data_IF_635595497519
#
_entry.id   IF_635595497519
#
_cell.length_a   1.000
_cell.length_b   1.000
_cell.length_c   1.000
_cell.angle_alpha   90.00
_cell.angle_beta   90.00
_cell.angle_gamma   90.00
#
_symmetry.space_group_name_H-M   'P 1'
#
loop_
_entity.id
_entity.type
_entity.pdbx_description
1 polymer ?
#
# COMPACT_ATOMS: atom_id res chain seq x y z
N UNK A 1 0.25 4.19 3.30
CA UNK A 1 0.34 4.79 2.22
C UNK A 1 -0.25 5.69 1.84
N UNK A 2 -1.67 5.07 0.70
CA UNK A 2 -2.48 6.21 0.15
C UNK A 2 -2.42 7.28 0.43
N UNK A 3 -3.66 6.74 1.24
CA UNK A 3 -3.98 7.92 2.73
C UNK A 3 -3.57 9.18 2.76
N UNK A 4 -1.94 8.79 3.26
CA UNK A 4 -1.00 10.02 3.90
C UNK A 4 -0.62 11.20 2.53
N UNK A 5 -0.67 10.25 1.46
CA UNK A 5 0.19 10.46 0.01
C UNK A 5 -0.90 11.24 -0.32
N UNK A 6 -2.73 11.15 -0.21
CA UNK A 6 -3.61 11.66 -0.74
C UNK A 6 -3.48 13.20 0.05
N UNK A 7 -3.36 13.23 0.90
CA UNK A 7 -3.16 14.40 2.06
C UNK A 7 -2.52 14.81 2.23
N UNK A 8 -0.84 14.88 2.03
CA UNK A 8 0.19 15.25 1.35
C UNK A 8 -0.27 16.56 0.03
N UNK A 9 -1.03 15.66 -0.75
CA UNK A 9 -1.45 16.85 -2.16
C UNK A 9 -2.64 16.74 -1.90
N UNK A 10 -3.18 17.39 -1.02
CA UNK A 10 -3.95 18.53 -0.15
C UNK A 10 -5.27 18.14 -0.25
N UNK A 11 -5.46 16.99 -0.19
CA UNK A 11 -7.00 16.06 -0.50
C UNK A 11 -7.21 15.77 1.31
N UNK A 12 -8.92 16.46 1.22
CA UNK A 12 -9.68 15.61 2.67
C UNK A 12 -9.48 13.90 2.25
N UNK A 13 -9.10 13.68 3.21
CA UNK A 13 -9.04 11.77 3.39
C UNK A 13 -10.01 11.33 4.72
N UNK A 14 -10.50 9.88 3.94
CA UNK A 14 -11.19 9.72 5.28
C UNK A 14 -11.10 7.81 4.91
N UNK A 15 -10.46 7.44 5.97
CA UNK A 15 -9.84 6.22 5.73
C UNK A 15 -10.83 5.52 7.52
N UNK A 16 -12.33 4.64 6.18
CA UNK A 16 -12.54 2.93 6.91
C UNK A 16 -12.03 1.91 7.37
N UNK A 17 -11.84 1.53 8.56
CA UNK A 17 -11.71 0.00 8.80
C UNK A 17 -12.19 -0.54 9.33
N UNK A 18 -12.28 -2.23 9.05
CA UNK A 18 -13.60 -2.99 9.60
C UNK A 18 -13.00 -3.03 11.09
N UNK A 19 -11.98 -3.60 11.39
CA UNK A 19 -11.26 -3.78 13.02
C UNK A 19 -10.92 -2.21 14.04
N UNK A 20 -11.03 -2.01 15.29
CA UNK A 20 -11.14 -1.28 16.10
C UNK A 20 -10.22 -0.63 16.25
N UNK A 21 -8.96 -0.71 15.42
CA UNK A 21 -7.40 -0.58 15.46
C UNK A 21 -7.03 -0.48 14.17
N UNK A 22 -5.75 0.41 14.09
CA UNK A 22 -5.33 0.00 12.83
C UNK A 22 -4.05 -1.24 12.27
N UNK A 23 -4.38 -1.56 11.40
CA UNK A 23 -3.83 -2.81 11.13
C UNK A 23 -3.58 -2.97 9.23
N UNK A 24 -2.43 -3.34 8.85
CA UNK A 24 -1.32 -3.29 7.92
C UNK A 24 -0.52 -4.51 7.64
N UNK A 25 -0.41 -5.34 6.67
CA UNK A 25 0.71 -6.24 6.44
C UNK A 25 1.90 -5.74 5.70
N UNK A 26 1.82 -4.51 5.41
CA UNK A 26 2.77 -3.81 4.10
C UNK A 26 4.07 -3.65 4.47
N UNK A 27 4.04 -3.71 6.21
CA UNK A 27 5.70 -3.00 6.27
C UNK A 27 6.92 -3.96 5.91
N UNK A 28 6.91 -4.89 5.40
CA UNK A 28 7.91 -5.28 4.92
C UNK A 28 7.96 -5.23 3.34
N UNK A 29 7.70 -4.20 2.57
CA UNK A 29 7.45 -3.96 1.12
C UNK A 29 8.67 -3.53 0.90
N UNK A 30 8.90 -3.82 -0.22
CA UNK A 30 9.93 -4.01 -0.87
C UNK A 30 9.98 -3.04 -2.36
N UNK A 31 11.21 -2.40 -2.79
CA UNK A 31 11.05 -1.51 -3.61
C UNK A 31 12.43 -2.15 -4.56
N UNK A 32 12.54 -1.91 -6.22
CA UNK A 32 13.51 -1.69 -7.00
C UNK A 32 14.04 -0.45 -6.97
N UNK A 33 15.62 -0.39 -6.70
CA UNK A 33 15.83 1.22 -6.43
C UNK A 33 16.72 1.67 -7.88
N UNK A 34 15.50 2.84 -8.25
CA UNK A 34 15.31 2.97 -9.58
C UNK A 34 16.92 3.85 -9.91
N UNK A 35 17.54 4.43 -9.65
CA UNK A 35 18.85 4.83 -9.71
C UNK A 35 19.89 4.16 -9.75
N UNK A 36 20.02 2.98 -9.16
CA UNK A 36 21.34 2.02 -8.76
C UNK A 36 20.69 0.93 -9.80
N UNK A 37 19.87 1.07 -10.55
CA UNK A 37 19.35 -0.23 -11.56
C UNK A 37 19.13 0.57 -12.74
N UNK A 38 19.85 -0.08 -13.59
CA UNK A 38 19.98 0.36 -15.22
C UNK A 38 18.70 0.13 -15.88
N UNK A 39 18.06 0.58 -17.24
CA UNK A 39 17.23 -0.01 -17.88
C UNK A 39 16.73 -1.43 -18.16
N UNK A 40 18.25 -2.19 -18.84
CA UNK A 40 18.55 -3.56 -18.75
C UNK A 40 17.94 -4.61 -17.67
N UNK A 41 18.55 -3.81 -16.34
CA UNK A 41 18.34 -4.60 -14.93
C UNK A 41 16.99 -4.23 -14.68
N UNK A 42 16.05 -3.57 -14.80
CA UNK A 42 14.77 -3.30 -14.41
C UNK A 42 14.03 -3.95 -15.68
N UNK A 43 14.01 -4.22 -16.92
CA UNK A 43 13.48 -4.95 -17.57
C UNK A 43 14.01 -6.95 -17.65
N UNK A 44 14.89 -6.63 -16.97
CA UNK A 44 15.43 -8.18 -16.60
C UNK A 44 14.34 -8.86 -15.43
N UNK A 45 14.41 -7.80 -14.35
CA UNK A 45 13.75 -8.22 -13.37
C UNK A 45 12.21 -8.30 -13.84
N UNK A 46 11.37 -7.32 -14.61
CA UNK A 46 9.91 -7.23 -14.84
C UNK A 46 9.70 -8.53 -15.90
N UNK A 47 11.04 -9.03 -16.74
CA UNK A 47 10.66 -10.68 -17.24
C UNK A 47 10.77 -11.43 -16.72
N UNK A 48 11.31 -11.56 -15.55
CA UNK A 48 11.53 -12.54 -14.45
C UNK A 48 9.85 -12.82 -13.60
N UNK A 49 9.41 -11.42 -13.23
CA UNK A 49 8.25 -11.41 -12.78
C UNK A 49 7.45 -11.74 -13.51
N UNK A 50 7.41 -11.56 -14.43
CA UNK A 50 5.99 -11.98 -15.63
C UNK A 50 6.57 -13.36 -15.45
N UNK A 51 7.50 -13.93 -15.98
CA UNK A 51 7.61 -15.53 -16.09
C UNK A 51 7.24 -16.76 -14.91
N UNK A 52 7.51 -15.90 -13.32
CA UNK A 52 7.39 -16.74 -12.46
C UNK A 52 5.76 -16.41 -12.09
N UNK A 53 4.79 -15.67 -12.35
CA UNK A 53 3.52 -15.65 -12.37
C UNK A 53 2.90 -15.78 -13.53
N UNK A 54 3.33 -16.49 -14.42
CA UNK A 54 2.52 -17.60 -15.47
C UNK A 54 2.14 -16.50 -16.94
N UNK A 55 2.71 -15.34 -16.82
CA UNK A 55 2.40 -14.55 -17.39
C UNK A 55 0.88 -13.34 -17.20
N UNK A 56 0.33 -14.01 -16.34
CA UNK A 56 -0.84 -13.23 -16.04
C UNK A 56 -1.04 -11.57 -15.77
N UNK A 57 0.20 -11.17 -15.00
CA UNK A 57 -0.24 -9.90 -14.48
C UNK A 57 0.13 -8.99 -16.46
N UNK A 58 -0.19 -7.95 -16.49
CA UNK A 58 -0.08 -6.70 -17.27
C UNK A 58 1.04 -6.49 -16.41
N UNK A 59 1.87 -6.40 -17.98
CA UNK A 59 3.57 -5.67 -18.29
C UNK A 59 3.76 -4.45 -17.08
N UNK A 60 2.72 -3.21 -17.98
CA UNK A 60 2.65 -2.14 -17.47
C UNK A 60 2.70 -1.97 -16.37
N UNK A 61 1.99 -3.00 -15.37
CA UNK A 61 2.15 -2.47 -14.11
C UNK A 61 3.03 -3.10 -13.29
N UNK A 62 4.05 -4.16 -13.69
CA UNK A 62 5.34 -4.40 -13.23
C UNK A 62 6.42 -3.41 -13.76
N UNK A 63 6.33 -2.73 -15.30
CA UNK A 63 7.13 -1.99 -15.55
C UNK A 63 7.17 -0.42 -14.67
N UNK A 64 5.65 0.04 -14.43
CA UNK A 64 5.46 0.70 -13.36
C UNK A 64 6.05 0.77 -11.81
N UNK A 65 6.30 -0.65 -11.15
CA UNK A 65 6.38 -1.04 -9.85
C UNK A 65 8.02 -0.79 -10.00
N UNK A 66 8.53 -1.72 -11.13
CA UNK A 66 10.22 -1.18 -11.16
C UNK A 66 11.09 -0.14 -11.16
N UNK A 67 9.83 0.90 -11.76
CA UNK A 67 10.76 2.13 -11.88
C UNK A 67 10.30 3.42 -10.71
N UNK A 68 9.11 2.77 -9.90
CA UNK A 68 9.13 3.70 -8.80
C UNK A 68 8.63 3.45 -7.47
N UNK A 69 9.25 1.72 -7.45
CA UNK A 69 8.79 1.48 -6.36
C UNK A 69 9.73 1.73 -5.07
N UNK A 70 10.96 1.69 -5.54
CA UNK A 70 12.46 2.27 -4.62
C UNK A 70 12.09 3.31 -4.05
N UNK A 71 11.52 4.40 -4.69
CA UNK A 71 11.29 5.98 -4.43
C UNK A 71 9.90 6.16 -3.62
N UNK A 72 9.15 4.48 -3.75
CA UNK A 72 7.86 4.64 -2.72
C UNK A 72 8.24 3.89 -1.32
N UNK A 73 9.03 3.63 -1.46
CA UNK A 73 9.44 2.70 0.16
C UNK A 73 10.63 3.97 0.68
N UNK A 74 11.37 4.28 -0.04
CA UNK A 74 12.16 5.78 0.42
C UNK A 74 11.29 6.77 1.21
N UNK A 75 10.57 6.71 0.35
CA UNK A 75 9.13 8.18 0.88
C UNK A 75 8.56 7.42 2.06
N UNK A 76 8.42 6.21 2.12
CA UNK A 76 7.55 5.68 3.15
C UNK A 76 8.42 5.57 4.36
N UNK A 77 9.69 5.28 4.16
CA UNK A 77 10.71 5.01 5.32
C UNK A 77 11.05 6.45 6.01
N UNK A 78 11.17 7.39 5.38
CA UNK A 78 10.67 9.05 5.72
C UNK A 78 9.45 9.10 6.57
N UNK A 79 8.33 8.65 6.49
CA UNK A 79 6.88 8.83 7.24
C UNK A 79 7.12 7.72 8.50
N UNK A 80 8.12 6.95 8.26
CA UNK A 80 8.15 6.30 10.15
C UNK A 80 8.93 7.08 10.84
N UNK A 81 9.82 7.57 10.54
CA UNK A 81 11.12 8.49 10.69
C UNK A 81 10.08 9.85 11.35
N UNK A 82 9.29 10.33 10.99
CA UNK A 82 9.10 11.57 11.13
C UNK A 82 7.24 10.92 12.02
N UNK A 83 7.03 10.04 11.95
CA UNK A 83 5.82 9.28 12.93
C UNK A 83 6.68 8.91 14.00
N UNK A 84 8.26 8.92 14.14
CA UNK A 84 9.30 8.23 15.43
C UNK A 84 8.83 6.68 15.56
N UNK A 85 8.22 5.76 14.12
CA UNK A 85 8.67 4.63 14.33
C UNK A 85 9.58 4.01 13.97
N UNK A 86 10.75 3.53 14.91
CA UNK A 86 12.07 2.85 14.84
C UNK A 86 11.64 2.28 13.65
N UNK A 87 13.08 2.24 12.94
CA UNK A 87 13.32 1.09 11.53
C UNK A 87 14.61 0.75 11.35
N UNK A 88 14.85 -0.18 11.07
CA UNK A 88 16.45 -0.54 10.88
C UNK A 88 16.77 0.03 9.89
N UNK A 89 18.70 0.36 9.96
CA UNK A 89 19.40 1.27 9.12
C UNK A 89 18.94 0.91 7.95
N UNK A 90 19.22 2.01 6.94
CA UNK A 90 18.84 1.69 5.38
C UNK A 90 19.97 0.86 4.59
N UNK A 91 20.89 0.36 5.38
CA UNK A 91 22.12 0.00 4.67
C UNK A 91 21.76 -1.63 5.21
N UNK A 92 21.30 -1.95 6.25
CA UNK A 92 20.32 -3.70 6.34
C UNK A 92 19.48 -3.90 5.89
N UNK A 93 18.74 -2.96 5.25
CA UNK A 93 17.09 -3.13 4.26
C UNK A 93 17.80 -2.96 2.87
N UNK A 94 19.10 -2.75 2.30
CA UNK A 94 19.44 -2.73 1.08
C UNK A 94 19.90 -4.03 0.84
N UNK A 95 19.78 -4.42 -0.86
CA UNK A 95 20.04 -6.19 -0.59
C UNK A 95 20.18 -6.08 -2.40
N UNK A 96 20.88 -6.80 -2.50
CA UNK A 96 20.98 -7.35 -4.14
C UNK A 96 20.35 -8.82 -4.54
N UNK A 97 19.66 -8.74 -5.71
CA UNK A 97 19.52 -9.94 -6.19
C UNK A 97 19.49 -10.54 -7.54
N UNK A 98 20.07 -11.38 -7.90
CA UNK A 98 20.16 -12.02 -9.15
C UNK A 98 18.44 -11.75 -10.06
N UNK A 99 18.77 -11.30 -11.36
CA UNK A 99 17.64 -11.17 -12.09
C UNK A 99 17.87 -11.39 -13.91
N UNK A 100 17.73 -12.96 -13.61
CA UNK A 100 17.91 -13.11 -15.30
C UNK A 100 19.62 -12.90 -15.45
N UNK A 101 20.30 -12.70 -15.01
CA UNK A 101 21.78 -12.55 -14.79
C UNK A 101 22.20 -10.61 -15.15
N UNK A 102 21.37 -10.36 -14.37
CA UNK A 102 21.32 -8.65 -14.06
C UNK A 102 21.25 -8.90 -12.27
N UNK A 103 22.69 -8.14 -11.83
CA UNK A 103 21.78 -7.59 -10.61
C UNK A 103 21.48 -6.73 -9.75
N UNK A 104 20.02 -6.83 -9.32
CA UNK A 104 19.01 -5.61 -9.51
C UNK A 104 19.11 -5.60 -7.49
N UNK A 105 19.18 -4.35 -7.32
CA UNK A 105 19.07 -3.68 -6.17
C UNK A 105 18.26 -3.20 -5.49
N UNK A 106 17.96 -3.57 -4.38
CA UNK A 106 16.38 -3.17 -3.43
C UNK A 106 16.31 -2.77 -1.98
N UNK A 107 15.74 -2.07 -1.81
CA UNK A 107 15.15 -1.01 -0.73
C UNK A 107 14.15 -1.88 0.09
N UNK A 108 14.14 -2.27 1.18
CA UNK A 108 12.83 -3.15 2.09
C UNK A 108 12.82 -1.95 3.40
N UNK A 109 11.31 -1.51 3.26
CA UNK A 109 10.67 -1.19 4.74
C UNK A 109 10.46 -2.15 5.84
N UNK A 110 11.79 -1.92 7.08
CA UNK A 110 11.84 -3.23 7.83
C UNK A 110 11.42 -1.86 9.60
N UNK A 111 10.39 -1.71 9.82
CA UNK A 111 9.93 -1.15 11.13
C UNK A 111 10.37 -2.43 12.03
N UNK A 112 11.70 -1.71 13.05
CA UNK A 112 11.54 -2.79 14.51
C UNK A 112 11.26 -2.75 15.42
N UNK A 113 9.78 -2.35 15.28
CA UNK A 113 8.40 -1.84 16.27
C UNK A 113 7.54 -3.25 15.92
N UNK A 114 6.59 -3.47 16.36
CA UNK A 114 6.05 -4.69 16.19
C UNK A 114 4.51 -4.16 14.85
N UNK A 115 4.58 -4.94 14.39
CA UNK A 115 3.65 -4.73 12.89
C UNK A 115 2.16 -3.60 13.70
N UNK A 116 1.62 -4.03 14.39
CA UNK A 116 0.54 -3.48 15.04
C UNK A 116 1.03 -1.65 15.72
N UNK A 117 1.86 -1.88 16.10
CA UNK A 117 2.88 -0.64 17.17
C UNK A 117 3.10 0.32 15.84
N UNK A 118 3.93 -0.11 15.10
CA UNK A 118 4.25 0.96 13.40
C UNK A 118 2.57 0.93 12.57
N UNK A 119 2.00 0.39 12.95
CA UNK A 119 0.69 0.79 12.30
C UNK A 119 -0.20 2.01 12.86
N UNK A 120 -0.15 1.76 14.53
CA UNK A 120 -0.82 2.46 15.02
C UNK A 120 0.27 3.94 15.35
N UNK A 121 1.23 4.11 14.80
CA UNK A 121 2.36 5.21 14.90
C UNK A 121 1.92 5.88 13.44
N UNK A 122 2.42 5.38 12.37
CA UNK A 122 1.86 5.83 11.25
C UNK A 122 0.04 6.32 10.73
N UNK A 123 -0.79 5.66 12.03
CA UNK A 123 -2.07 6.00 12.13
C UNK A 123 -2.63 7.53 12.46
N UNK A 124 -1.69 7.61 14.15
CA UNK A 124 -1.67 8.68 14.55
C UNK A 124 -0.86 9.90 14.11
N UNK A 125 0.09 9.56 13.18
CA UNK A 125 0.64 10.72 12.70
C UNK A 125 -0.34 11.20 11.56
N UNK A 126 -0.29 10.45 10.82
CA UNK A 126 -1.38 10.14 9.54
C UNK A 126 -2.54 11.41 9.91
N UNK A 127 -3.30 11.11 11.02
CA UNK A 127 -4.61 11.75 12.07
C UNK A 127 -3.84 13.29 12.09
N UNK A 128 -2.66 13.65 12.73
CA UNK A 128 -2.48 14.77 13.45
C UNK A 128 -1.71 15.59 12.70
N UNK A 129 -1.28 14.94 11.92
CA UNK A 129 -0.18 15.68 11.54
C UNK A 129 -0.48 16.37 9.48
N UNK A 130 -1.37 15.32 9.09
CA UNK A 130 -1.37 15.11 7.70
C UNK A 130 -3.28 15.76 7.27
N UNK A 131 -3.96 15.08 8.84
CA UNK A 131 -5.74 15.88 9.21
C UNK A 131 -6.24 14.70 8.21
N UNK A 132 -5.60 13.03 8.25
CA UNK A 132 -6.41 12.06 7.86
C UNK A 132 -7.52 11.72 8.89
N UNK A 133 -8.87 11.76 8.28
CA UNK A 133 -10.27 11.27 9.12
C UNK A 133 -10.28 9.48 9.30
N UNK A 134 -9.80 9.10 10.79
CA UNK A 134 -10.04 7.69 11.03
C UNK A 134 -11.32 6.99 11.24
N UNK A 135 -11.78 6.26 10.69
CA UNK A 135 -13.45 5.51 11.65
C UNK A 135 -13.16 3.86 11.54
N UNK A 136 -12.66 3.92 12.78
CA UNK A 136 -12.64 2.61 13.28
C UNK A 136 -14.15 1.76 13.11
N UNK A 137 -13.85 0.10 13.19
CA UNK A 137 -15.12 -0.73 13.53
C UNK A 137 -16.01 -0.49 12.35
N UNK A 138 -15.77 -0.14 11.28
CA UNK A 138 -17.10 0.75 10.08
C UNK A 138 -16.04 -0.37 9.16
N UNK A 139 -16.92 -1.65 8.84
CA UNK A 139 -16.20 -2.65 7.81
C UNK A 139 -17.17 -1.85 6.50
N UNK A 140 -16.38 -1.24 5.72
CA UNK A 140 -16.54 -1.24 4.12
C UNK A 140 -17.75 -2.47 3.71
N UNK A 141 -18.92 -2.44 3.26
CA UNK A 141 -19.78 -3.49 2.57
C UNK A 141 -20.59 -2.96 1.11
N UNK A 142 -20.24 -1.51 0.30
CA UNK A 142 -20.43 -1.43 -0.80
C UNK A 142 -19.93 -0.47 -1.25
N UNK A 143 -19.76 -0.46 -2.92
CA UNK A 143 -19.35 0.77 -2.98
C UNK A 143 -20.96 1.84 -3.63
N UNK A 144 -20.94 3.00 -3.65
CA UNK A 144 -22.05 4.22 -3.99
C UNK A 144 -21.64 4.24 -5.30
N UNK A 145 -22.37 3.81 -5.96
CA UNK A 145 -22.02 4.59 -7.43
C UNK A 145 -23.20 4.88 -8.17
N UNK A 146 -22.53 6.20 -9.07
CA UNK A 146 -23.93 7.32 -9.35
C UNK A 146 -23.18 7.40 -10.72
N UNK A 147 -24.18 6.82 -11.94
CA UNK A 147 -24.30 7.56 -13.39
C UNK A 147 -22.91 6.49 -13.25
N UNK A 148 -22.42 5.20 -13.40
CA UNK A 148 -21.24 4.06 -13.66
C UNK A 148 -20.04 4.53 -12.85
N UNK A 149 -20.10 5.57 -12.01
CA UNK A 149 -18.61 6.17 -11.20
C UNK A 149 -19.20 6.13 -9.52
N UNK A 150 -17.77 5.54 -9.05
CA UNK A 150 -17.60 5.53 -7.59
C UNK A 150 -17.72 6.65 -7.01
N UNK A 151 -18.98 7.06 -6.13
CA UNK A 151 -18.85 8.11 -5.40
C UNK A 151 -18.67 8.36 -4.09
N UNK A 152 -18.81 7.13 -3.31
CA UNK A 152 -18.35 6.82 -2.12
C UNK A 152 -18.34 5.66 -1.48
N UNK A 153 -18.42 5.00 -0.37
CA UNK A 153 -18.31 4.02 0.25
C UNK A 153 -19.26 3.99 1.13
N UNK A 154 -20.38 2.68 1.28
CA UNK A 154 -21.09 2.54 2.58
C UNK A 154 -20.93 1.26 3.40
N UNK A 155 -20.09 1.70 4.71
CA UNK A 155 -19.26 1.02 5.93
C UNK A 155 -20.58 1.20 6.73
N UNK A 156 -19.97 0.43 8.26
CA UNK A 156 -20.76 -0.33 9.27
C UNK A 156 -21.19 -1.19 9.63
N UNK A 157 -22.39 -1.75 10.56
CA UNK A 157 -22.76 -2.93 10.81
C UNK A 157 -24.11 -2.92 10.68
N UNK A 158 -24.63 -4.16 10.40
CA UNK A 158 -26.58 -4.12 10.47
C UNK A 158 -27.17 -3.20 11.31
N UNK A 159 -27.86 -2.09 10.51
CA UNK A 159 -28.79 -1.28 11.12
C UNK A 159 -27.67 -0.16 11.98
N UNK A 160 -27.04 0.17 11.49
CA UNK A 160 -26.22 1.38 11.48
C UNK A 160 -24.76 1.52 10.24
N UNK A 161 -25.73 2.18 9.19
CA UNK A 161 -24.75 1.75 7.85
C UNK A 161 -24.04 3.27 7.75
N UNK A 162 -23.59 4.09 7.44
CA UNK A 162 -22.83 5.52 6.95
C UNK A 162 -22.82 5.54 5.53
N UNK A 163 -22.87 6.70 5.01
CA UNK A 163 -22.74 6.62 3.31
C UNK A 163 -21.05 8.11 3.38
N UNK A 164 -20.10 7.70 3.65
CA UNK A 164 -18.68 8.02 2.90
C UNK A 164 -18.90 8.64 1.58
N UNK A 165 -19.24 10.13 1.02
CA UNK A 165 -18.68 10.29 -0.11
C UNK A 165 -17.84 10.58 -0.44
N UNK A 166 -17.12 10.52 -1.55
CA UNK A 166 -15.95 11.24 -2.04
C UNK A 166 -15.97 11.73 -3.46
N UNK A 167 -15.64 12.88 -3.21
CA UNK A 167 -15.74 13.77 -5.03
C UNK A 167 -14.97 13.33 -5.72
N UNK A 168 -13.10 12.70 -5.20
CA UNK A 168 -12.04 12.35 -5.69
C UNK A 168 -12.16 11.34 -6.18
N UNK A 169 -12.41 10.59 -5.69
CA UNK A 169 -12.53 8.67 -5.54
C UNK A 169 -12.25 7.64 -4.61
N UNK A 170 -12.22 6.56 -4.65
CA UNK A 170 -11.95 5.64 -3.28
C UNK A 170 -11.03 4.73 -3.99
N UNK A 171 -9.84 4.52 -2.75
CA UNK A 171 -8.84 3.56 -3.05
C UNK A 171 -9.06 2.50 -2.22
N UNK A 172 -8.90 1.04 -2.75
CA UNK A 172 -9.58 -0.13 -1.96
C UNK A 172 -8.35 -0.53 -1.62
N UNK A 173 -8.08 -0.52 -0.34
CA UNK A 173 -6.43 -1.20 0.30
C UNK A 173 -7.19 -2.30 1.08
N UNK A 174 -8.20 -3.33 0.67
CA UNK A 174 -8.93 -4.63 1.32
C UNK A 174 -7.97 -5.55 1.56
N UNK A 175 -6.87 -5.49 0.61
CA UNK A 175 -6.25 -6.81 0.87
C UNK A 175 -6.36 -7.65 -0.55
N UNK A 176 -6.12 -8.83 -0.45
CA UNK A 176 -7.02 -10.02 -1.33
C UNK A 176 -8.25 -10.99 -0.11
N UNK A 177 -8.11 -11.72 -1.55
CA UNK A 177 -9.48 -12.57 -1.24
C UNK A 177 -9.20 -13.60 -0.86
N UNK A 178 -7.94 -14.38 -0.19
CA UNK A 178 -7.86 -15.30 0.43
C UNK A 178 -8.43 -15.72 1.36
N UNK A 179 -8.87 -15.00 2.29
CA UNK A 179 -10.19 -15.44 3.85
C UNK A 179 -11.73 -15.24 2.70
N UNK A 180 -12.20 -15.44 1.19
CA UNK A 180 -13.04 -15.87 0.95
C UNK A 180 -13.49 -16.96 -0.40
N UNK A 181 -13.92 -18.09 0.63
CA UNK A 181 -14.50 -19.20 -0.19
C UNK A 181 -15.08 -18.78 -1.24
N UNK A 182 -15.36 -18.19 -1.56
CA UNK A 182 -16.29 -18.05 -3.32
C UNK A 182 -15.73 -17.64 -4.15
N UNK A 183 -14.58 -16.56 -3.82
CA UNK A 183 -13.75 -16.42 -4.66
C UNK A 183 -12.13 -17.09 -5.37
N UNK A 184 -12.22 -17.40 -3.85
CA UNK A 184 -11.20 -18.87 -3.95
C UNK A 184 -11.50 -20.12 -4.90
N UNK A 185 -12.80 -20.03 -4.98
CA UNK A 185 -13.03 -21.31 -5.25
C UNK A 185 -13.73 -21.07 -7.29
N UNK A 186 -13.67 -19.44 -7.21
CA UNK A 186 -14.11 -19.05 -9.01
C UNK A 186 -12.52 -18.84 -9.55
N UNK A 187 -11.81 -18.90 -8.99
CA UNK A 187 -10.02 -18.51 -9.56
C UNK A 187 -9.29 -19.29 -9.20
#
# INVERSE_FOLDING_TARGET
>A
AAAMRAAQEGAKVAVVQKLDFASTQGFEATGLLADDNDEPTKQAFVSKALALSEWRPKRELLDAWAHNSGDAIAWFRGILDEAGVEQEAEETCTYEKDCNGYTAKFLTCRPSATYAGAADGVATYAADKLGVEFFYGMPAVQLAVTDGAVTGVIAGTEGAYTLFSAAKGVVLATGDYQCNDEMIAFF
#
